data_IF_197410562715
#
_entry.id   IF_197410562715
#
_cell.length_a   1.000
_cell.length_b   1.000
_cell.length_c   1.000
_cell.angle_alpha   90.00
_cell.angle_beta   90.00
_cell.angle_gamma   90.00
#
_symmetry.space_group_name_H-M   'P 1'
#
loop_
_entity.id
_entity.type
_entity.pdbx_description
1 polymer ?
#
# COMPACT_ATOMS: atom_id res chain seq x y z
N UNK A 1 6.41 17.33 14.53
CA UNK A 1 7.14 17.04 12.76
C UNK A 1 5.76 16.10 12.54
N UNK A 2 5.43 16.90 11.07
CA UNK A 2 4.44 16.64 10.37
C UNK A 2 4.65 15.03 9.93
N UNK A 3 3.61 14.58 9.16
CA UNK A 3 4.00 13.01 8.88
C UNK A 3 3.78 12.89 7.88
N UNK A 4 4.91 11.97 7.19
CA UNK A 4 5.37 11.61 5.69
C UNK A 4 4.06 11.21 5.11
N UNK A 5 3.94 11.79 4.23
CA UNK A 5 2.71 11.44 3.25
C UNK A 5 2.93 11.04 1.64
N UNK A 6 2.49 9.09 1.89
CA UNK A 6 2.88 8.49 0.76
C UNK A 6 1.47 7.91 0.14
N UNK A 7 1.99 8.55 -1.62
CA UNK A 7 0.79 7.36 -2.09
C UNK A 7 0.88 5.86 -2.64
N UNK A 8 0.67 5.15 -2.60
CA UNK A 8 0.84 3.92 -3.10
C UNK A 8 -0.06 3.77 -4.34
N UNK A 9 0.00 3.26 -5.13
CA UNK A 9 -0.89 3.38 -6.63
C UNK A 9 -0.40 1.84 -7.22
N UNK A 10 -1.97 0.90 -7.32
CA UNK A 10 -2.02 -0.30 -7.61
C UNK A 10 -2.72 -0.11 -9.09
N UNK A 11 -2.86 0.89 -10.17
CA UNK A 11 -3.65 1.41 -10.97
C UNK A 11 -3.38 0.52 -12.21
N UNK A 12 -2.25 -0.07 -12.25
CA UNK A 12 -1.43 -1.23 -13.12
C UNK A 12 -1.78 -2.57 -13.13
N UNK A 13 -2.72 -2.80 -11.85
CA UNK A 13 -3.08 -4.08 -11.14
C UNK A 13 -4.37 -4.58 -13.03
N UNK A 14 -3.85 -5.57 -13.22
CA UNK A 14 -4.91 -6.21 -14.23
C UNK A 14 -5.31 -7.73 -13.81
N UNK A 15 -6.40 -7.74 -14.81
CA UNK A 15 -6.87 -9.53 -14.44
C UNK A 15 -6.82 -10.50 -16.13
N UNK A 16 -6.51 -11.22 -15.92
CA UNK A 16 -5.79 -12.00 -17.16
C UNK A 16 -7.12 -12.80 -18.14
N UNK A 17 -8.39 -12.88 -17.21
CA UNK A 17 -9.56 -13.37 -17.80
C UNK A 17 -10.74 -11.95 -18.11
N UNK A 18 -10.19 -10.86 -17.59
CA UNK A 18 -10.80 -9.41 -18.02
C UNK A 18 -11.93 -9.01 -17.00
N UNK A 19 -12.09 -9.48 -15.72
CA UNK A 19 -12.68 -9.26 -14.74
C UNK A 19 -12.35 -7.85 -13.80
N UNK A 20 -13.23 -7.08 -13.48
CA UNK A 20 -12.97 -6.07 -12.80
C UNK A 20 -12.34 -6.25 -11.68
N UNK A 21 -11.12 -5.54 -10.88
CA UNK A 21 -10.28 -5.66 -9.56
C UNK A 21 -11.02 -5.07 -8.79
N UNK A 22 -12.04 -5.87 -7.53
CA UNK A 22 -12.70 -5.58 -6.45
C UNK A 22 -12.36 -4.86 -5.44
N UNK A 23 -11.11 -4.82 -5.22
CA UNK A 23 -10.26 -4.82 -3.63
C UNK A 23 -8.48 -4.84 -3.72
N UNK A 24 -8.14 -4.04 -3.40
CA UNK A 24 -6.47 -4.28 -2.97
C UNK A 24 -6.28 -4.73 -1.74
N UNK A 25 -5.58 -5.14 -1.60
CA UNK A 25 -5.02 -5.57 0.12
C UNK A 25 -3.63 -5.63 0.36
N UNK A 26 -3.43 -4.68 1.07
CA UNK A 26 -2.30 -3.98 1.51
C UNK A 26 -1.28 -4.69 2.55
N UNK A 27 -0.19 -5.03 3.09
CA UNK A 27 0.37 -5.39 4.09
C UNK A 27 1.17 -4.32 4.01
N UNK A 28 1.52 -3.76 5.50
CA UNK A 28 2.92 -3.29 5.72
C UNK A 28 3.99 -3.64 6.21
N UNK A 29 3.89 -5.21 6.54
CA UNK A 29 4.98 -6.55 7.08
C UNK A 29 4.60 -6.07 8.52
N UNK A 30 4.98 -7.19 9.06
CA UNK A 30 4.43 -7.58 10.91
C UNK A 30 5.22 -6.21 11.91
N UNK A 31 6.65 -5.95 11.45
CA UNK A 31 7.45 -5.32 12.14
C UNK A 31 6.91 -3.73 11.90
N UNK A 32 6.08 -3.19 11.23
CA UNK A 32 5.54 -1.61 10.88
C UNK A 32 4.10 -1.57 11.19
N UNK A 33 3.79 -0.85 12.20
CA UNK A 33 2.74 -0.43 12.41
C UNK A 33 2.59 1.33 12.16
N UNK A 34 2.04 1.28 10.94
CA UNK A 34 1.49 2.84 10.48
C UNK A 34 0.35 3.81 10.94
N UNK A 35 0.83 4.14 12.04
CA UNK A 35 -0.64 5.08 12.46
C UNK A 35 -1.46 5.99 11.50
N UNK A 36 -2.62 6.09 11.44
CA UNK A 36 -3.72 5.01 12.12
C UNK A 36 -4.09 3.70 11.19
N UNK A 37 -3.28 3.33 10.53
CA UNK A 37 -3.61 2.39 9.83
C UNK A 37 -3.27 0.86 10.31
N UNK A 38 -4.02 -0.33 10.55
CA UNK A 38 -2.91 -1.34 11.23
C UNK A 38 -1.82 -2.23 10.20
N UNK A 39 -1.99 -2.96 10.80
CA UNK A 39 -0.38 -4.13 9.84
C UNK A 39 -0.84 -4.79 8.15
N UNK A 40 -2.50 -4.15 7.80
CA UNK A 40 -2.83 -3.98 6.38
C UNK A 40 -3.85 -3.30 6.61
N UNK A 41 -4.17 -3.15 5.20
CA UNK A 41 -5.19 -2.29 4.68
C UNK A 41 -5.91 -2.54 3.37
N UNK A 42 -7.03 -2.88 3.20
CA UNK A 42 -7.93 -3.28 2.52
C UNK A 42 -8.85 -2.41 2.35
N UNK A 43 -8.69 -1.83 0.44
CA UNK A 43 -9.30 -0.41 -0.22
C UNK A 43 -10.32 -1.20 -1.19
N UNK A 44 -11.54 -0.71 -2.08
CA UNK A 44 -11.73 -0.88 -3.22
C UNK A 44 -11.42 0.31 -4.30
N UNK A 45 -10.56 0.62 -4.19
CA UNK A 45 -9.78 1.46 -5.25
C UNK A 45 -7.82 2.01 -5.31
N UNK A 46 -7.48 2.02 -5.98
CA UNK A 46 -6.12 1.68 -6.78
C UNK A 46 -5.07 2.22 -6.05
N UNK A 47 -5.87 3.37 -5.29
CA UNK A 47 -4.69 4.88 -4.75
C UNK A 47 -5.62 4.27 -3.08
N UNK A 48 -4.31 4.20 -2.33
CA UNK A 48 -3.97 4.50 -0.99
C UNK A 48 -3.13 5.63 -0.45
N UNK A 49 -3.48 6.16 0.07
CA UNK A 49 -2.61 7.12 0.90
C UNK A 49 -2.41 6.78 2.09
N UNK A 50 -1.14 7.43 2.46
CA UNK A 50 -0.56 6.08 4.07
C UNK A 50 0.74 7.20 4.76
N UNK A 51 -0.12 7.57 6.18
CA UNK A 51 1.18 8.69 6.72
C UNK A 51 2.23 7.93 7.55
N UNK A 52 3.28 8.16 7.35
CA UNK A 52 4.63 7.49 8.04
C UNK A 52 4.85 8.46 8.95
N UNK A 53 4.84 8.04 10.42
CA UNK A 53 4.96 8.81 11.89
C UNK A 53 7.19 9.14 11.44
N UNK A 54 7.61 8.50 10.97
CA UNK A 54 8.67 8.65 10.42
C UNK A 54 9.67 8.44 9.25
N UNK A 55 10.85 8.95 8.86
CA UNK A 55 11.67 8.56 7.70
C UNK A 55 11.62 7.06 7.83
N UNK A 56 12.49 6.40 7.07
CA UNK A 56 12.45 5.10 6.76
C UNK A 56 12.55 3.97 5.83
N UNK A 57 13.08 2.70 5.91
CA UNK A 57 12.35 1.46 4.63
C UNK A 57 11.40 0.46 5.28
N UNK A 58 10.38 0.46 4.33
CA UNK A 58 9.16 -0.12 4.66
C UNK A 58 8.85 -1.40 3.46
N UNK A 59 8.87 -2.48 3.92
CA UNK A 59 8.27 -3.03 2.80
C UNK A 59 6.92 -3.86 2.59
N UNK A 60 6.51 -3.53 1.89
CA UNK A 60 5.19 -3.70 1.22
C UNK A 60 4.73 -4.86 0.79
N UNK A 61 3.44 -5.27 0.89
CA UNK A 61 2.82 -6.25 0.15
C UNK A 61 1.54 -6.01 -0.26
N UNK A 62 1.11 -6.42 -1.80
CA UNK A 62 0.00 -6.35 -2.46
C UNK A 62 -0.53 -7.54 -2.66
N UNK A 63 -1.75 -7.92 -1.84
CA UNK A 63 -3.03 -8.60 -3.04
C UNK A 63 -4.27 -8.05 -3.83
N UNK A 64 -4.10 -8.45 -5.23
CA UNK A 64 -5.66 -7.82 -6.14
C UNK A 64 -6.78 -8.88 -5.47
N UNK A 65 -8.05 -8.49 -5.41
CA UNK A 65 -9.21 -9.81 -5.40
C UNK A 65 -10.27 -9.04 -6.85
N UNK A 66 -10.11 -9.37 -7.68
CA UNK A 66 -11.32 -9.46 -8.74
C UNK A 66 -12.96 -9.29 -8.02
N UNK A 67 -13.47 -9.36 -9.01
CA UNK A 67 -14.97 -8.66 -8.97
C UNK A 67 -15.52 -10.23 -8.60
N UNK A 68 -15.01 -11.49 -8.79
CA UNK A 68 -15.40 -12.91 -9.12
C UNK A 68 -14.79 -13.32 -7.53
N UNK A 69 -14.23 -12.90 -6.47
CA UNK A 69 -13.71 -13.43 -5.38
C UNK A 69 -11.86 -13.69 -5.70
N UNK A 70 -11.41 -14.08 -6.97
CA UNK A 70 -10.42 -14.74 -6.75
C UNK A 70 -9.05 -13.75 -6.19
N UNK A 71 -7.88 -14.15 -5.87
CA UNK A 71 -7.14 -13.50 -5.85
C UNK A 71 -5.92 -13.78 -6.48
N UNK A 72 -4.76 -12.59 -6.03
CA UNK A 72 -3.51 -12.50 -7.20
C UNK A 72 -2.54 -13.49 -5.81
N UNK A 73 -1.31 -13.61 -6.58
CA UNK A 73 -0.23 -13.87 -5.39
C UNK A 73 0.39 -12.79 -5.43
N UNK A 74 0.89 -12.74 -4.35
CA UNK A 74 1.04 -11.40 -3.48
C UNK A 74 2.49 -10.83 -4.12
N UNK A 75 2.71 -9.58 -4.50
CA UNK A 75 3.34 -8.53 -5.07
C UNK A 75 4.41 -8.26 -3.62
N UNK A 76 5.55 -8.16 -3.32
CA UNK A 76 6.23 -7.42 -2.17
C UNK A 76 7.27 -6.12 -3.02
N UNK A 77 7.15 -4.94 -2.23
CA UNK A 77 8.02 -4.24 -3.03
C UNK A 77 8.83 -3.30 -1.37
N UNK A 78 9.72 -2.86 -2.01
CA UNK A 78 10.21 -2.37 -1.09
C UNK A 78 10.74 -0.18 -0.88
N UNK A 79 10.10 0.19 -0.07
CA UNK A 79 10.14 1.60 -0.12
C UNK A 79 11.18 2.55 0.83
N UNK A 80 11.55 3.80 0.56
CA UNK A 80 12.26 4.37 1.48
C UNK A 80 11.90 5.67 1.57
N UNK A 81 10.96 6.31 2.92
CA UNK A 81 10.43 7.53 3.42
C UNK A 81 11.67 8.45 3.41
N UNK A 82 11.75 9.68 2.72
CA UNK A 82 12.66 10.05 3.18
C UNK A 82 12.67 11.14 4.42
N UNK A 83 13.51 11.71 4.90
CA UNK A 83 13.29 12.85 5.90
C UNK A 83 12.18 13.85 5.50
N UNK A 84 11.84 14.76 6.22
CA UNK A 84 10.92 15.77 5.89
C UNK A 84 12.26 16.94 5.23
N UNK A 85 11.61 17.48 4.22
CA UNK A 85 12.53 18.34 3.47
C UNK A 85 12.59 19.53 4.67
N UNK A 86 13.17 19.72 5.48
CA UNK A 86 13.50 20.93 6.39
C UNK A 86 13.76 22.14 5.43
N UNK A 87 12.94 23.66 4.99
CA UNK A 87 13.12 24.04 4.98
C UNK A 87 13.94 24.96 5.10
N UNK A 88 15.16 25.60 4.55
CA UNK A 88 16.37 26.36 5.64
C UNK A 88 15.42 27.71 5.83
#
# INVERSE_FOLDING_TARGET
>A
NDPLVVQLDASGSTDPDGDDIASYRWSFGDDVTITPLDYSKTVSVPILTVRYPVEGKFTLTLVVVDSRGAMSDPVTADMEVPPPTQGS
#
